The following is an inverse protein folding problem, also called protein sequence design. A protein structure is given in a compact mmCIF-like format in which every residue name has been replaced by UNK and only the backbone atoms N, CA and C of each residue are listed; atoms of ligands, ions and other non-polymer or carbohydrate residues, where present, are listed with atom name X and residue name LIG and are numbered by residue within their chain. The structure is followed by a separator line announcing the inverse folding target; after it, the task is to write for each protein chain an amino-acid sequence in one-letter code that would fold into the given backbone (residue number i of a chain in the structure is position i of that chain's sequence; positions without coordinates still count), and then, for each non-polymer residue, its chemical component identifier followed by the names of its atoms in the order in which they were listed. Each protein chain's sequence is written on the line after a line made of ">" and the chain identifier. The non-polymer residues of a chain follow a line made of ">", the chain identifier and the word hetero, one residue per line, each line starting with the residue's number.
data_IF_089208109812
#
_entry.id   IF_089208109812
#
_cell.length_a   1.000
_cell.length_b   1.000
_cell.length_c   1.000
_cell.angle_alpha   90.00
_cell.angle_beta   90.00
_cell.angle_gamma   90.00
#
_symmetry.space_group_name_H-M   'P 1'
#
loop_
_entity.id
_entity.type
_entity.pdbx_description
1 polymer ?
#
# COMPACT_ATOMS: atom_id res chain seq x y z
N UNK A 1 9.51 14.14 0.09
CA UNK A 1 9.47 15.34 0.26
C UNK A 1 8.70 16.02 0.82
N UNK A 2 7.24 16.12 -0.23
CA UNK A 2 5.57 16.49 0.51
C UNK A 2 5.02 15.62 1.33
N UNK A 3 5.40 14.55 1.12
CA UNK A 3 4.44 13.52 2.47
C UNK A 3 5.33 14.19 3.98
N UNK A 4 6.53 13.87 4.15
CA UNK A 4 7.23 14.21 4.98
C UNK A 4 6.21 15.57 5.75
N UNK A 5 6.52 16.88 4.67
CA UNK A 5 6.02 18.36 4.79
C UNK A 5 4.71 18.10 5.23
N UNK A 6 3.62 16.95 4.75
CA UNK A 6 2.51 17.37 5.51
C UNK A 6 2.37 16.26 6.71
N UNK A 7 3.27 15.01 6.72
CA UNK A 7 3.70 14.73 8.40
C UNK A 7 3.58 15.47 9.30
N UNK A 8 4.71 16.33 9.11
CA UNK A 8 5.10 17.77 10.34
C UNK A 8 3.83 18.43 10.18
N UNK A 9 3.20 18.62 9.00
CA UNK A 9 1.81 19.85 9.34
C UNK A 9 0.54 18.66 10.07
N UNK A 10 0.50 18.38 10.20
CA UNK A 10 -0.61 17.10 10.42
C UNK A 10 0.12 16.88 12.41
N UNK A 11 1.25 16.66 12.60
CA UNK A 11 1.76 16.37 13.78
C UNK A 11 1.77 18.00 14.77
N UNK A 12 2.09 19.34 13.95
CA UNK A 12 1.76 20.47 14.74
C UNK A 12 0.21 20.55 14.64
N UNK A 13 -0.83 20.13 13.86
CA UNK A 13 -2.38 20.51 13.72
C UNK A 13 -2.90 19.69 15.52
N UNK A 14 -3.05 20.08 16.48
CA UNK A 14 -3.48 20.08 17.49
C UNK A 14 -4.86 19.73 17.83
N UNK A 15 -5.35 19.94 16.60
CA UNK A 15 -7.40 20.11 16.26
C UNK A 15 -7.25 18.47 15.70
N UNK A 16 -6.50 17.72 15.16
CA UNK A 16 -6.30 16.48 14.70
C UNK A 16 -5.68 15.54 15.19
N UNK A 17 -5.33 15.82 16.93
CA UNK A 17 -5.14 14.47 17.51
C UNK A 17 -2.93 14.91 17.52
N UNK A 18 -2.65 16.04 16.98
CA UNK A 18 -1.22 16.26 16.91
C UNK A 18 -0.58 14.68 16.47
N UNK A 19 0.94 14.35 17.68
CA UNK A 19 1.65 13.38 17.43
C UNK A 19 0.88 12.35 18.19
N UNK A 20 0.02 12.50 19.06
CA UNK A 20 -0.77 11.50 19.84
C UNK A 20 -1.57 10.54 18.96
N UNK A 21 -2.03 11.13 18.07
CA UNK A 21 -3.45 10.89 16.73
C UNK A 21 -4.70 10.72 17.52
N UNK A 22 -5.89 10.07 16.98
CA UNK A 22 -7.11 10.24 17.06
C UNK A 22 -7.76 9.22 16.64
N UNK A 23 -8.36 8.81 17.70
CA UNK A 23 -9.90 7.50 17.82
C UNK A 23 -10.55 7.91 16.95
N UNK A 24 -11.16 7.36 15.73
CA UNK A 24 -12.12 7.21 14.96
C UNK A 24 -13.05 6.68 15.52
N UNK A 25 -14.67 6.08 15.68
CA UNK A 25 -15.71 5.83 15.76
C UNK A 25 -15.90 5.62 14.38
N UNK A 26 -15.97 4.28 14.01
CA UNK A 26 -16.84 3.23 13.03
C UNK A 26 -17.60 3.72 12.31
N UNK A 27 -17.39 4.49 11.26
CA UNK A 27 -18.44 5.05 10.59
C UNK A 27 -19.70 4.12 10.51
N UNK A 28 -21.01 4.18 11.12
CA UNK A 28 -21.81 3.73 10.54
C UNK A 28 -22.33 4.00 8.57
N UNK A 29 -21.97 3.21 8.21
CA UNK A 29 -22.29 3.16 6.31
C UNK A 29 -23.22 3.24 6.48
N UNK A 30 -24.71 4.13 6.24
CA UNK A 30 -25.89 3.93 5.91
C UNK A 30 -26.69 2.94 5.86
N UNK A 31 -26.42 1.70 5.93
CA UNK A 31 -27.22 0.37 5.70
C UNK A 31 -26.34 -0.90 6.59
N UNK A 32 -25.22 -0.45 6.85
CA UNK A 32 -24.19 -1.75 6.98
C UNK A 32 -23.58 -1.15 8.43
N UNK A 33 -24.04 -2.21 9.45
CA UNK A 33 -23.26 -1.19 11.33
C UNK A 33 -21.67 -2.31 10.76
N UNK A 34 -21.20 -1.56 11.31
CA UNK A 34 -19.56 -1.87 11.23
C UNK A 34 -19.14 -2.14 12.18
N UNK A 35 -19.88 -1.64 13.26
CA UNK A 35 -19.16 -2.34 14.48
C UNK A 35 -19.32 -4.27 14.79
N UNK A 36 -19.83 -4.78 13.64
CA UNK A 36 -19.66 -6.13 13.52
C UNK A 36 -18.52 -6.77 13.03
N UNK A 37 -17.07 -7.16 13.87
CA UNK A 37 -16.09 -7.29 12.62
C UNK A 37 -15.75 -7.64 12.04
N UNK A 38 -16.91 -9.10 11.53
CA UNK A 38 -16.98 -10.31 10.38
C UNK A 38 -17.52 -8.67 9.36
N UNK A 39 -18.28 -8.14 9.50
CA UNK A 39 -19.16 -7.18 8.40
C UNK A 39 -17.63 -6.12 7.28
N UNK A 40 -17.21 -5.88 8.64
CA UNK A 40 -15.87 -5.37 8.11
C UNK A 40 -14.99 -6.29 7.21
N UNK A 41 -14.85 -7.31 7.89
CA UNK A 41 -13.66 -8.60 7.11
C UNK A 41 -14.39 -8.69 5.81
N UNK A 42 -15.76 -9.21 5.32
CA UNK A 42 -16.16 -9.13 4.61
C UNK A 42 -16.44 -8.22 3.79
N UNK A 43 -16.40 -6.94 4.11
CA UNK A 43 -16.25 -5.63 3.73
C UNK A 43 -14.84 -5.33 2.84
N UNK A 44 -13.79 -5.85 3.33
CA UNK A 44 -12.43 -5.10 2.89
C UNK A 44 -12.33 -6.44 1.62
N UNK A 45 -13.01 -7.39 1.56
CA UNK A 45 -12.39 -8.74 0.77
C UNK A 45 -13.28 -8.16 -0.48
N UNK A 46 -14.73 -7.99 -0.14
CA UNK A 46 -15.05 -7.73 -1.72
C UNK A 46 -14.63 -6.13 -2.41
N UNK A 47 -14.12 -4.94 -1.44
CA UNK A 47 -13.50 -3.73 -1.63
C UNK A 47 -11.89 -4.24 -2.54
N UNK A 48 -11.10 -5.31 -1.65
CA UNK A 48 -10.17 -6.15 -2.65
C UNK A 48 -10.26 -6.93 -3.82
N UNK A 49 -11.51 -7.62 -3.56
CA UNK A 49 -11.79 -8.04 -5.32
C UNK A 49 -12.01 -7.52 -6.32
N UNK A 50 -13.24 -6.35 -6.09
CA UNK A 50 -13.28 -5.16 -6.60
C UNK A 50 -11.96 -4.34 -7.32
N UNK A 51 -11.05 -4.46 -6.95
CA UNK A 51 -9.95 -3.53 -7.07
C UNK A 51 -9.36 -4.22 -7.87
N UNK A 52 -8.84 -5.72 -7.87
CA UNK A 52 -8.18 -6.00 -8.17
C UNK A 52 -8.94 -6.45 -9.72
N UNK A 53 -10.01 -6.62 -9.85
CA UNK A 53 -10.94 -7.05 -11.40
C UNK A 53 -10.69 -5.50 -11.91
N UNK A 54 -10.83 -4.29 -10.97
CA UNK A 54 -10.62 -3.08 -11.78
C UNK A 54 -9.42 -2.59 -11.99
N UNK A 55 -8.42 -3.16 -11.69
CA UNK A 55 -7.18 -3.22 -12.24
C UNK A 55 -6.41 -3.76 -13.33
N UNK A 56 -7.36 -5.45 -13.09
CA UNK A 56 -7.19 -6.28 -14.62
C UNK A 56 -7.81 -5.77 -15.47
N UNK A 57 -8.83 -4.89 -15.32
CA UNK A 57 -10.07 -4.58 -17.00
C UNK A 57 -8.63 -3.05 -17.28
N UNK A 58 -8.27 -2.61 -16.11
CA UNK A 58 -7.18 -1.27 -16.67
C UNK A 58 -5.90 -2.15 -17.82
N UNK A 59 -5.41 -2.63 -16.84
CA UNK A 59 -4.15 -3.26 -17.72
C UNK A 59 -4.53 -4.07 -18.48
N UNK A 60 -5.55 -4.48 -18.68
CA UNK A 60 -6.05 -5.16 -20.25
C UNK A 60 -6.15 -3.98 -21.63
N UNK A 61 -7.12 -2.97 -21.18
CA UNK A 61 -7.40 -1.88 -21.64
C UNK A 61 -6.02 -1.61 -22.60
N UNK A 62 -6.64 -0.78 -23.55
CA UNK A 62 -5.70 0.40 -24.30
C UNK A 62 -5.08 1.15 -23.49
N UNK A 63 -5.55 1.39 -22.81
CA UNK A 63 -4.91 2.69 -21.80
C UNK A 63 -3.80 1.89 -21.03
N UNK A 64 -3.86 0.67 -20.50
CA UNK A 64 -2.50 -0.03 -19.97
C UNK A 64 -1.55 -0.70 -20.83
N UNK A 65 -2.16 -0.90 -21.74
CA UNK A 65 -1.24 -1.00 -23.30
C UNK A 65 -0.76 0.12 -23.45
N UNK A 66 -1.02 1.14 -23.55
CA UNK A 66 -0.35 2.71 -24.21
C UNK A 66 0.75 3.05 -22.76
N UNK A 67 0.61 2.52 -21.59
CA UNK A 67 1.34 2.64 -20.34
C UNK A 67 2.27 2.04 -20.59
N UNK A 68 2.09 0.60 -20.86
CA UNK A 68 3.54 -0.35 -20.68
C UNK A 68 4.38 0.06 -22.03
N UNK A 69 3.60 0.90 -23.15
CA UNK A 69 4.17 1.04 -24.28
C UNK A 69 5.03 2.46 -24.00
N UNK A 70 4.53 3.54 -23.16
CA UNK A 70 5.35 4.59 -22.72
C UNK A 70 6.52 4.26 -21.49
N UNK A 71 6.43 3.13 -20.75
CA UNK A 71 7.29 2.75 -19.90
C UNK A 71 8.52 2.24 -20.37
N UNK A 72 8.36 1.71 -21.92
CA UNK A 72 9.17 0.57 -22.96
C UNK A 72 10.00 2.04 -23.37
N UNK A 73 9.23 2.94 -24.55
CA UNK A 73 9.95 4.18 -24.79
C UNK A 73 8.91 5.19 -25.46
N UNK A 74 9.13 6.42 -24.23
CA UNK A 74 8.38 7.58 -24.25
C UNK A 74 8.39 8.26 -25.01
N UNK A 75 9.70 8.35 -26.24
CA UNK A 75 9.84 9.04 -27.27
C UNK A 75 9.29 8.21 -28.75
N UNK A 76 9.12 7.36 -28.71
CA UNK A 76 8.47 7.09 -29.86
C UNK A 76 7.01 6.38 -29.90
N UNK A 77 6.43 6.44 -28.64
CA UNK A 77 4.97 7.17 -27.92
C UNK A 77 4.43 8.73 -28.73
N UNK A 78 5.36 9.56 -28.52
CA UNK A 78 5.64 11.18 -28.69
C UNK A 78 5.30 11.01 -30.06
N UNK A 79 6.40 10.44 -30.93
CA UNK A 79 6.25 10.44 -32.50
C UNK A 79 5.19 10.33 -32.72
N UNK A 80 4.44 9.01 -32.17
CA UNK A 80 3.01 8.79 -33.04
C UNK A 80 1.62 9.46 -32.48
N UNK A 81 2.11 10.70 -31.83
CA UNK A 81 1.30 11.88 -31.75
C UNK A 81 0.39 11.99 -30.34
N UNK A 82 0.54 10.35 -29.42
CA UNK A 82 0.29 10.36 -28.14
C UNK A 82 1.15 11.55 -27.25
N UNK A 83 0.23 12.23 -26.42
CA UNK A 83 1.15 12.88 -25.39
C UNK A 83 1.03 11.65 -24.15
N UNK A 84 1.98 11.54 -23.79
CA UNK A 84 2.82 9.98 -22.56
C UNK A 84 2.20 11.26 -21.16
N UNK A 85 2.31 12.36 -21.27
CA UNK A 85 1.98 13.18 -19.79
C UNK A 85 0.20 12.70 -18.99
N UNK A 86 -0.76 12.87 -20.24
CA UNK A 86 -1.74 12.51 -19.91
C UNK A 86 -2.40 11.31 -19.61
N UNK A 87 -1.54 10.02 -19.90
CA UNK A 87 -1.56 8.75 -19.56
C UNK A 87 -1.03 8.53 -18.53
N UNK A 88 0.33 9.34 -17.70
CA UNK A 88 0.86 8.87 -16.32
C UNK A 88 -0.43 9.70 -15.17
N UNK A 89 -0.74 10.87 -15.32
CA UNK A 89 -1.45 11.92 -14.81
C UNK A 89 -2.66 10.81 -14.39
N UNK A 90 -2.99 10.22 -15.36
CA UNK A 90 -4.45 9.62 -15.20
C UNK A 90 -4.04 8.40 -14.40
N UNK A 91 -3.10 7.55 -14.61
CA UNK A 91 -2.36 6.41 -13.88
C UNK A 91 -2.25 7.17 -12.00
N UNK A 92 -1.25 7.74 -11.94
CA UNK A 92 -1.00 8.62 -10.88
C UNK A 92 -2.40 8.57 -9.63
N UNK A 93 -3.48 9.53 -10.49
CA UNK A 93 -4.97 9.62 -10.51
C UNK A 93 -5.63 8.74 -9.52
N UNK A 94 -5.48 7.59 -10.65
CA UNK A 94 -6.33 6.07 -10.16
C UNK A 94 -5.55 5.42 -9.14
N UNK A 95 -3.97 5.22 -8.80
CA UNK A 95 -3.22 4.57 -7.71
C UNK A 95 -3.41 5.56 -6.27
N UNK A 96 -4.06 7.08 -6.28
CA UNK A 96 -4.35 8.07 -5.40
C UNK A 96 -5.30 7.67 -4.86
N UNK A 97 -6.53 7.47 -5.77
CA UNK A 97 -8.25 7.08 -5.08
C UNK A 97 -8.09 5.70 -4.78
N UNK A 98 -7.13 4.53 -5.42
CA UNK A 98 -7.53 3.04 -4.69
C UNK A 98 -6.45 3.26 -3.34
N UNK A 99 -5.42 3.96 -3.09
CA UNK A 99 -4.27 4.39 -1.47
C UNK A 99 -5.50 5.03 -0.74
N UNK A 100 -6.08 6.09 -1.10
CA UNK A 100 -7.54 6.67 -0.54
C UNK A 100 -8.40 5.93 0.05
N UNK A 101 -8.92 4.83 -1.13
CA UNK A 101 -9.51 3.91 -0.31
C UNK A 101 -9.04 2.73 0.65
N UNK A 102 -7.62 2.26 0.44
CA UNK A 102 -7.35 1.59 0.93
C UNK A 102 -6.98 2.25 2.43
N UNK A 103 -6.78 3.42 2.67
CA UNK A 103 -6.76 4.24 3.91
C UNK A 103 -7.95 4.57 5.13
N UNK A 104 -8.74 4.33 4.14
CA UNK A 104 -10.17 4.45 4.87
C UNK A 104 -10.81 3.49 5.76
N UNK A 105 -10.17 1.74 4.66
CA UNK A 105 -10.74 0.83 5.33
C UNK A 105 -9.44 0.39 6.16
N UNK A 106 -8.60 1.37 6.39
CA UNK A 106 -7.69 0.45 6.95
C UNK A 106 -7.98 1.53 8.37
N UNK A 107 -7.94 2.47 8.16
CA UNK A 107 -8.82 3.36 9.70
C UNK A 107 -10.13 2.64 10.69
N UNK A 108 -10.57 2.27 9.69
CA UNK A 108 -11.97 1.98 9.85
C UNK A 108 -11.88 0.81 11.11
N UNK A 109 -10.52 -0.34 10.27
CA UNK A 109 -10.18 -1.48 10.82
C UNK A 109 -9.45 -1.04 11.98
N UNK A 110 -8.92 -0.14 12.55
CA UNK A 110 -7.75 0.08 13.43
C UNK A 110 -8.50 0.73 14.71
N UNK A 111 -9.42 1.58 14.29
CA UNK A 111 -10.16 2.65 15.12
C UNK A 111 -9.56 3.84 15.41
N UNK A 112 -8.39 4.19 14.68
CA UNK A 112 -7.21 4.72 15.44
C UNK A 112 -6.18 5.37 14.30
N UNK A 113 -6.10 6.96 13.84
CA UNK A 113 -5.53 7.40 13.07
C UNK A 113 -4.17 7.60 14.20
N UNK A 114 -3.15 7.80 12.94
CA UNK A 114 -1.86 8.78 13.93
C UNK A 114 -1.18 9.15 12.80
N UNK A 115 -0.58 10.05 12.48
CA UNK A 115 0.12 10.65 11.75
C UNK A 115 1.45 9.65 11.22
N UNK A 116 2.09 8.51 11.95
CA UNK A 116 2.80 7.93 11.69
C UNK A 116 2.71 7.05 10.80
N UNK A 117 1.64 7.04 10.00
CA UNK A 117 1.50 6.49 8.79
C UNK A 117 1.45 6.81 7.88
N UNK A 118 1.69 8.38 7.52
CA UNK A 118 2.20 9.23 6.69
C UNK A 118 3.70 9.03 6.64
N UNK A 119 4.28 8.69 7.58
CA UNK A 119 5.68 8.28 7.21
C UNK A 119 6.50 8.02 6.65
N UNK A 120 7.41 8.14 6.02
CA UNK A 120 8.65 7.65 4.98
C UNK A 120 8.94 6.32 4.57
N UNK A 121 9.15 6.05 6.12
CA UNK A 121 9.47 4.35 6.39
C UNK A 121 8.04 3.61 5.44
N UNK A 122 6.89 3.76 5.68
CA UNK A 122 5.45 3.18 4.85
C UNK A 122 5.79 2.93 4.06
N UNK A 123 6.40 3.80 3.01
CA UNK A 123 6.25 3.70 1.58
C UNK A 123 7.26 2.85 1.45
N UNK A 124 8.09 2.84 2.39
CA UNK A 124 9.37 1.64 2.22
C UNK A 124 8.85 -0.06 2.04
N UNK A 125 8.11 0.47 2.71
CA UNK A 125 7.63 -0.69 3.32
C UNK A 125 6.71 -1.44 1.84
N UNK A 126 6.13 -0.50 1.66
CA UNK A 126 5.56 -1.26 0.39
C UNK A 126 6.06 -1.25 -0.58
N UNK A 127 7.44 -0.80 -1.13
CA UNK A 127 8.33 -1.14 -1.74
C UNK A 127 8.85 -2.11 -1.66
N UNK A 128 9.04 -2.73 -0.30
CA UNK A 128 9.62 -3.93 -0.33
C UNK A 128 8.45 -5.07 -0.37
N UNK A 129 7.30 -4.86 -0.26
CA UNK A 129 5.95 -5.74 -0.73
C UNK A 129 5.80 -6.13 -1.93
N UNK A 130 6.13 -4.99 -2.82
CA UNK A 130 6.22 -5.08 -4.27
C UNK A 130 7.57 -5.67 -4.96
N UNK A 131 8.60 -5.43 -4.29
CA UNK A 131 9.81 -6.30 -4.93
C UNK A 131 9.68 -8.15 -4.75
N UNK A 132 9.18 -7.99 -3.52
CA UNK A 132 9.13 -9.38 -2.71
C UNK A 132 8.18 -9.77 -3.59
N UNK A 133 7.01 -9.58 -4.17
CA UNK A 133 5.83 -10.31 -5.19
C UNK A 133 6.36 -10.30 -6.36
N UNK A 134 7.21 -9.76 -6.83
CA UNK A 134 8.13 -9.34 -8.63
C UNK A 134 7.45 -8.50 -8.85
N UNK A 135 8.62 -7.60 -9.35
CA UNK A 135 8.24 -6.50 -9.98
C UNK A 135 7.27 -6.54 -11.26
N UNK A 136 6.34 -5.78 -11.49
CA UNK A 136 5.58 -5.77 -13.26
C UNK A 136 4.37 -7.34 -13.08
N UNK A 137 3.92 -8.06 -12.39
CA UNK A 137 2.86 -8.57 -12.04
C UNK A 137 1.97 -8.37 -11.62
N UNK A 138 0.48 -8.20 -11.90
CA UNK A 138 -0.81 -7.66 -11.35
C UNK A 138 -1.10 -8.99 -9.71
N UNK A 139 -0.87 -9.95 -9.54
CA UNK A 139 -0.74 -10.80 -8.64
C UNK A 139 0.43 -10.69 -7.37
N UNK A 140 1.64 -10.26 -8.41
CA UNK A 140 3.35 -10.04 -7.13
C UNK A 140 2.85 -9.10 -5.70
N UNK A 141 2.09 -8.40 -5.72
CA UNK A 141 1.54 -7.38 -4.74
C UNK A 141 1.06 -8.15 -3.85
N UNK A 142 0.11 -8.72 -4.15
CA UNK A 142 -1.46 -9.41 -3.38
C UNK A 142 -0.01 -11.14 -2.96
N UNK A 143 0.63 -11.92 -3.53
CA UNK A 143 1.51 -12.48 -2.72
C UNK A 143 2.57 -11.84 -2.08
N UNK A 144 2.99 -10.99 -2.33
CA UNK A 144 4.36 -10.15 -2.29
C UNK A 144 3.71 -9.76 -0.21
N UNK A 145 2.40 -8.80 -0.61
CA UNK A 145 2.10 -8.88 1.26
C UNK A 145 1.97 -10.20 1.96
N UNK A 146 1.30 -11.12 1.22
CA UNK A 146 1.10 -12.24 2.32
C UNK A 146 2.41 -12.59 2.58
N UNK A 147 3.29 -13.04 1.76
CA UNK A 147 4.53 -13.27 2.36
C UNK A 147 5.49 -12.43 3.43
N UNK A 148 5.04 -10.99 3.20
CA UNK A 148 5.47 -10.41 4.03
C UNK A 148 5.24 -10.16 5.00
N UNK A 149 3.89 -10.30 5.54
CA UNK A 149 3.08 -10.67 6.73
C UNK A 149 3.51 -12.12 7.26
N UNK A 150 3.75 -13.14 6.77
CA UNK A 150 4.43 -14.36 6.99
C UNK A 150 5.57 -14.02 7.99
N UNK A 151 6.44 -13.34 7.17
CA UNK A 151 7.75 -13.04 7.48
C UNK A 151 8.28 -12.14 8.85
N UNK A 152 6.80 -11.42 8.77
CA UNK A 152 6.89 -10.40 9.90
C UNK A 152 6.35 -11.30 11.69
N UNK A 153 5.34 -12.23 11.04
CA UNK A 153 5.25 -12.81 12.30
C UNK A 153 6.30 -13.95 12.61
N UNK A 154 6.73 -15.10 11.89
CA UNK A 154 7.51 -16.26 11.54
C UNK A 154 8.58 -15.81 11.73
N UNK A 155 9.26 -14.70 11.53
CA UNK A 155 10.28 -14.39 11.86
C UNK A 155 11.51 -13.88 13.04
N UNK A 156 10.74 -13.04 13.93
CA UNK A 156 10.92 -13.37 15.25
C UNK A 156 10.77 -14.57 15.86
N UNK A 157 10.22 -15.43 15.82
CA UNK A 157 9.52 -16.54 16.53
C UNK A 157 11.00 -17.69 16.02
N UNK A 158 10.85 -17.55 15.01
CA UNK A 158 12.17 -18.57 14.85
C UNK A 158 13.57 -17.54 15.26
N UNK A 159 13.50 -17.02 15.36
CA UNK A 159 15.22 -15.77 15.54
C UNK A 159 15.02 -16.15 17.39
N UNK A 160 14.17 -16.07 18.18
CA UNK A 160 13.95 -16.45 19.22
C UNK A 160 13.96 -18.08 19.60
N UNK A 161 13.98 -18.42 19.29
CA UNK A 161 14.08 -19.86 19.17
C UNK A 161 15.28 -20.19 18.99
N UNK A 162 16.07 -19.36 18.36
CA UNK A 162 17.64 -20.01 17.65
C UNK A 162 19.19 -19.00 18.09
N UNK A 163 18.38 -17.77 18.38
CA UNK A 163 19.13 -16.74 18.95
C UNK A 163 18.47 -15.55 19.53
N UNK A 164 18.26 -15.39 20.74
CA UNK A 164 17.15 -14.77 21.16
C UNK A 164 17.67 -13.30 21.20
N UNK A 165 19.15 -13.07 21.19
CA UNK A 165 19.79 -11.32 21.60
C UNK A 165 19.16 -10.83 19.92
N UNK A 166 19.57 -11.60 18.96
CA UNK A 166 18.77 -11.00 17.55
C UNK A 166 17.22 -10.85 17.40
N UNK A 167 16.66 -11.38 18.33
CA UNK A 167 15.18 -11.70 17.83
C UNK A 167 14.10 -10.10 17.86
N UNK A 168 15.06 -8.66 18.68
CA UNK A 168 14.32 -7.66 18.20
C UNK A 168 14.66 -6.75 17.46
N UNK A 169 15.83 -7.49 16.25
CA UNK A 169 16.74 -6.82 15.38
C UNK A 169 16.37 -7.67 14.21
N UNK A 170 15.09 -8.08 14.25
CA UNK A 170 14.80 -9.09 12.88
C UNK A 170 15.34 -8.46 11.31
N UNK A 171 14.51 -7.30 11.36
CA UNK A 171 14.76 -5.81 10.51
C UNK A 171 16.14 -6.16 9.76
N UNK A 172 17.11 -6.58 10.57
CA UNK A 172 18.58 -6.60 10.06
C UNK A 172 18.97 -7.49 8.64
N UNK A 173 18.16 -8.32 9.50
CA UNK A 173 17.93 -9.77 8.65
C UNK A 173 16.94 -9.45 6.79
N UNK A 174 16.18 -8.94 7.28
CA UNK A 174 15.21 -9.03 6.33
C UNK A 174 15.90 -7.72 4.92
N UNK A 175 17.10 -7.55 5.06
CA UNK A 175 18.06 -6.18 4.50
C UNK A 175 18.24 -7.06 3.10
N UNK A 176 19.53 -8.60 3.57
CA UNK A 176 20.02 -9.57 3.19
C UNK A 176 19.13 -10.55 2.24
N UNK A 177 17.80 -10.74 2.97
CA UNK A 177 17.04 -11.49 2.51
C UNK A 177 16.09 -11.05 0.93
N UNK A 178 16.05 -9.85 0.87
CA UNK A 178 15.75 -8.96 0.10
C UNK A 178 16.70 -9.11 -1.04
N UNK A 179 18.23 -8.58 -0.54
CA UNK A 179 19.07 -9.19 -1.70
C UNK A 179 18.99 -10.12 -2.58
N UNK A 180 18.75 -11.34 -1.88
CA UNK A 180 18.90 -12.84 -2.10
C UNK A 180 17.50 -13.04 -3.01
N UNK A 181 16.62 -12.28 -2.79
CA UNK A 181 15.44 -12.56 -3.49
C UNK A 181 15.06 -11.81 -4.54
N UNK A 182 15.92 -10.79 -5.15
CA UNK A 182 15.81 -9.68 -6.22
C UNK A 182 17.19 -10.28 -7.04
#
# INVERSE_FOLDING_TARGET
>A
AFAQMLFFLFVSLEQFGGDDGMSIDRADFLIIDLYEPLRLYFLIWVALALVALLLMFIVRSRFGVTLRAIKSNESRIEAMGLVPLHFKITSYVISAMICGLAGTLFASWQEYVSPDIMHWTRSGELMIIIILGGIGTLAGPLLGAIVFLLLEEFLPVALGAVAPAYAENWMILFGPLLIMVV
#
